data_IF_773601501731
#
_entry.id   IF_773601501731
#
_cell.length_a   1.000
_cell.length_b   1.000
_cell.length_c   1.000
_cell.angle_alpha   90.00
_cell.angle_beta   90.00
_cell.angle_gamma   90.00
#
_symmetry.space_group_name_H-M   'P 1'
#
loop_
_entity.id
_entity.type
_entity.pdbx_description
1 polymer ?
#
# COMPACT_ATOMS: atom_id res chain seq x y z
N UNK A 1 -33.49 28.44 45.77
CA UNK A 1 -33.50 28.67 46.68
C UNK A 1 -32.03 28.20 47.37
N UNK A 2 -31.54 29.23 48.39
CA UNK A 2 -29.81 29.82 48.95
C UNK A 2 -29.63 28.57 49.84
N UNK A 3 -28.23 28.03 49.48
CA UNK A 3 -27.60 26.93 50.33
C UNK A 3 -27.37 27.15 51.56
N UNK A 4 -27.42 28.10 52.05
CA UNK A 4 -27.86 28.07 53.34
C UNK A 4 -28.77 27.79 54.17
N UNK A 5 -29.91 28.07 53.34
CA UNK A 5 -30.97 27.86 53.55
C UNK A 5 -31.52 26.49 53.85
N UNK A 6 -30.87 25.49 52.85
CA UNK A 6 -30.61 24.08 52.88
C UNK A 6 -29.81 23.38 54.00
N UNK A 7 -29.04 23.92 54.41
CA UNK A 7 -27.70 23.92 55.49
C UNK A 7 -28.63 23.94 56.80
N UNK A 8 -29.45 25.14 56.98
CA UNK A 8 -29.78 25.47 58.29
C UNK A 8 -31.20 24.12 58.13
N UNK A 9 -31.80 23.88 57.10
CA UNK A 9 -32.91 23.06 57.44
C UNK A 9 -32.30 21.79 57.42
N UNK A 10 -31.21 20.97 57.12
CA UNK A 10 -30.20 19.93 57.98
C UNK A 10 -30.32 19.61 59.30
N UNK A 11 -29.38 20.95 59.41
CA UNK A 11 -29.14 21.34 60.92
C UNK A 11 -30.39 21.64 61.75
N UNK A 12 -31.34 21.91 61.58
CA UNK A 12 -32.78 21.49 62.26
C UNK A 12 -33.76 20.52 61.88
N UNK A 13 -33.31 19.92 60.89
CA UNK A 13 -33.91 18.08 61.04
C UNK A 13 -33.06 16.87 61.66
N UNK A 14 -31.75 17.53 61.89
CA UNK A 14 -30.76 16.30 62.38
C UNK A 14 -30.69 16.80 63.55
N UNK A 15 -30.92 18.07 64.17
CA UNK A 15 -31.21 18.19 66.03
C UNK A 15 -32.83 17.96 66.13
N UNK A 16 -33.61 17.81 66.10
CA UNK A 16 -34.90 17.06 65.98
C UNK A 16 -35.11 15.18 65.96
N UNK A 17 -34.03 15.11 65.15
CA UNK A 17 -33.87 13.66 65.00
C UNK A 17 -33.46 13.07 66.22
N UNK A 18 -32.18 14.06 66.97
CA UNK A 18 -31.57 13.44 67.86
C UNK A 18 -32.29 12.94 69.22
N UNK A 19 -33.51 13.76 69.26
CA UNK A 19 -34.45 13.69 70.85
C UNK A 19 -35.32 12.75 70.10
N UNK A 20 -35.36 11.85 69.66
CA UNK A 20 -36.80 10.74 69.31
C UNK A 20 -35.95 9.52 69.85
N UNK A 21 -36.28 9.00 70.60
CA UNK A 21 -36.16 7.79 71.12
C UNK A 21 -36.72 6.24 70.59
N UNK A 22 -37.25 6.33 69.61
CA UNK A 22 -37.39 5.38 68.65
C UNK A 22 -36.96 5.29 67.33
N UNK A 23 -35.52 5.94 67.13
CA UNK A 23 -34.51 5.96 66.28
C UNK A 23 -33.96 4.83 65.69
N UNK A 24 -34.63 3.17 65.98
CA UNK A 24 -34.11 2.28 65.40
C UNK A 24 -33.87 2.31 63.77
N UNK A 25 -34.87 2.76 63.22
CA UNK A 25 -35.47 2.90 61.36
C UNK A 25 -34.04 3.68 60.88
N UNK A 26 -34.19 5.27 62.23
CA UNK A 26 -33.18 5.81 61.33
C UNK A 26 -31.77 5.64 61.24
N UNK A 27 -31.01 5.13 62.15
CA UNK A 27 -29.92 4.12 62.39
C UNK A 27 -29.52 3.25 61.23
N UNK A 28 -30.40 2.07 61.04
CA UNK A 28 -30.82 1.19 60.26
C UNK A 28 -30.43 1.54 59.22
N UNK A 29 -31.72 2.99 58.32
CA UNK A 29 -31.50 3.48 57.28
C UNK A 29 -29.92 4.06 56.76
N UNK A 30 -29.49 4.58 57.75
CA UNK A 30 -28.06 5.46 57.89
C UNK A 30 -27.15 4.17 57.61
N UNK A 31 -26.92 3.59 58.35
CA UNK A 31 -25.92 2.31 58.09
C UNK A 31 -26.35 1.38 56.20
N UNK A 32 -27.40 1.33 55.70
CA UNK A 32 -27.78 0.70 54.90
C UNK A 32 -27.54 1.86 53.33
N UNK A 33 -27.85 2.70 53.96
CA UNK A 33 -27.54 3.96 52.79
C UNK A 33 -25.91 4.06 52.51
N UNK A 34 -25.17 3.60 52.79
CA UNK A 34 -23.65 3.83 52.90
C UNK A 34 -23.08 2.86 52.10
N UNK A 35 -23.86 1.39 51.95
CA UNK A 35 -23.30 0.69 50.81
C UNK A 35 -24.38 0.82 49.54
N UNK A 36 -25.41 1.16 49.67
CA UNK A 36 -25.98 1.85 48.65
C UNK A 36 -25.33 3.06 47.76
N UNK A 37 -24.90 3.91 48.56
CA UNK A 37 -24.29 5.41 47.85
C UNK A 37 -22.96 4.27 46.76
N UNK A 38 -22.29 3.69 47.88
CA UNK A 38 -21.05 3.25 47.30
C UNK A 38 -20.91 2.23 46.07
N UNK A 39 -21.81 1.45 46.10
CA UNK A 39 -22.40 0.71 44.30
C UNK A 39 -22.84 1.57 43.42
N UNK A 40 -23.53 2.60 44.03
CA UNK A 40 -23.85 3.80 43.07
C UNK A 40 -22.46 4.76 42.43
N UNK A 41 -21.91 5.28 43.73
CA UNK A 41 -20.57 5.75 43.44
C UNK A 41 -19.46 4.62 42.60
N UNK A 42 -19.59 3.32 42.77
CA UNK A 42 -18.84 2.83 41.67
C UNK A 42 -19.03 2.94 39.81
N UNK A 43 -20.72 2.73 39.95
CA UNK A 43 -21.07 2.90 38.69
C UNK A 43 -20.79 3.72 38.17
N UNK A 44 -20.83 5.09 38.55
CA UNK A 44 -20.49 6.10 37.95
C UNK A 44 -19.16 6.60 37.90
N UNK A 45 -18.14 5.90 38.69
CA UNK A 45 -16.77 5.91 37.68
C UNK A 45 -16.40 4.86 37.42
N UNK A 46 -17.47 3.94 36.94
CA UNK A 46 -17.23 2.98 35.58
C UNK A 46 -17.52 3.20 34.59
N UNK A 47 -18.86 4.16 34.56
CA UNK A 47 -19.19 4.94 33.42
C UNK A 47 -17.94 5.50 32.87
N UNK A 48 -17.29 6.20 33.52
CA UNK A 48 -16.15 6.96 33.11
C UNK A 48 -15.14 6.43 32.74
N UNK A 49 -14.93 5.67 33.29
CA UNK A 49 -13.80 4.85 32.82
C UNK A 49 -13.96 4.39 31.72
N UNK A 50 -14.89 3.87 31.60
CA UNK A 50 -15.41 2.87 29.84
C UNK A 50 -15.32 4.14 28.76
N UNK A 51 -16.45 5.21 28.96
CA UNK A 51 -16.01 6.34 28.61
C UNK A 51 -14.83 7.15 27.77
N UNK A 52 -13.85 7.63 29.04
CA UNK A 52 -12.79 7.82 28.59
C UNK A 52 -11.73 6.20 27.81
N UNK A 53 -11.83 5.54 28.25
CA UNK A 53 -11.09 3.93 27.61
C UNK A 53 -11.85 4.39 26.15
N UNK A 54 -12.97 4.39 25.80
CA UNK A 54 -13.72 4.85 24.25
C UNK A 54 -13.41 5.62 23.39
N UNK A 55 -12.94 6.83 24.15
CA UNK A 55 -12.43 7.90 23.51
C UNK A 55 -11.17 7.45 23.01
N UNK A 56 -10.21 7.24 23.76
CA UNK A 56 -8.91 7.20 23.57
C UNK A 56 -8.78 5.57 22.45
N UNK A 57 -9.33 4.79 22.58
CA UNK A 57 -9.61 3.71 21.04
C UNK A 57 -10.08 4.49 20.35
N UNK A 58 -11.32 5.24 19.93
CA UNK A 58 -11.35 6.07 18.56
C UNK A 58 -10.04 6.53 18.21
N UNK A 59 -9.65 7.43 19.06
CA UNK A 59 -9.02 8.39 18.79
C UNK A 59 -7.33 7.98 18.44
N UNK A 60 -7.12 6.69 18.96
CA UNK A 60 -5.79 5.92 18.49
C UNK A 60 -6.08 4.91 17.39
N UNK A 61 -7.22 4.20 16.97
CA UNK A 61 -7.58 3.56 15.88
C UNK A 61 -7.56 4.67 14.38
N UNK A 62 -7.85 6.31 14.41
CA UNK A 62 -8.04 6.98 14.03
C UNK A 62 -6.35 6.97 13.53
N UNK A 63 -5.69 7.63 14.47
CA UNK A 63 -3.97 8.02 14.15
C UNK A 63 -3.28 6.90 13.51
N UNK A 64 -3.49 5.64 14.01
CA UNK A 64 -3.28 4.29 13.77
C UNK A 64 -3.12 4.45 12.27
N UNK A 65 -4.36 4.42 11.69
CA UNK A 65 -5.47 4.41 10.37
C UNK A 65 -4.62 5.36 9.42
N UNK A 66 -4.66 7.20 9.85
CA UNK A 66 -3.62 8.12 9.27
C UNK A 66 -2.64 7.59 9.23
N UNK A 67 -1.58 6.96 10.08
CA UNK A 67 0.10 6.83 9.70
C UNK A 67 0.20 5.71 9.14
N UNK A 68 -0.66 4.96 9.02
CA UNK A 68 -0.58 3.78 7.98
C UNK A 68 -0.73 4.14 6.55
N UNK A 69 -1.57 5.02 6.35
CA UNK A 69 -1.89 5.35 5.21
C UNK A 69 -0.56 6.50 4.77
N UNK A 70 0.03 6.81 5.45
CA UNK A 70 0.97 7.72 5.10
C UNK A 70 2.40 6.44 4.71
N UNK A 71 2.37 5.88 5.80
CA UNK A 71 3.12 4.61 5.75
C UNK A 71 3.49 3.77 4.11
N UNK A 72 2.00 3.37 3.96
CA UNK A 72 1.73 3.19 2.43
C UNK A 72 2.06 3.97 1.49
N UNK A 73 1.63 5.41 1.42
CA UNK A 73 2.26 6.16 0.52
C UNK A 73 3.58 6.17 0.39
N UNK A 74 4.11 6.07 1.40
CA UNK A 74 5.77 5.73 1.13
C UNK A 74 6.89 7.20 2.28
N UNK A 75 6.15 7.58 2.92
CA UNK A 75 6.47 8.50 4.08
C UNK A 75 7.45 7.86 4.97
N UNK A 76 8.76 8.78 4.90
CA UNK A 76 9.84 7.69 6.18
C UNK A 76 9.47 7.51 7.30
N UNK A 77 9.80 6.57 8.15
CA UNK A 77 9.54 6.53 9.03
C UNK A 77 10.84 7.27 9.66
N UNK A 78 10.11 8.51 10.46
CA UNK A 78 11.24 9.40 11.11
C UNK A 78 10.47 10.06 12.33
N UNK A 79 11.24 10.74 13.06
CA UNK A 79 10.58 11.69 14.33
C UNK A 79 9.49 12.92 13.79
N UNK A 80 9.60 13.18 12.40
CA UNK A 80 8.12 13.53 11.90
C UNK A 80 6.95 12.63 11.77
N UNK A 81 7.71 11.80 11.29
CA UNK A 81 6.10 11.04 10.96
C UNK A 81 6.02 10.37 12.95
N UNK A 82 6.67 10.03 13.39
CA UNK A 82 6.22 10.07 15.04
C UNK A 82 4.93 11.51 15.31
N UNK A 83 5.80 12.55 14.69
CA UNK A 83 4.79 13.88 15.27
C UNK A 83 3.58 14.02 14.99
N UNK A 84 3.44 13.80 13.67
CA UNK A 84 2.51 14.07 12.98
C UNK A 84 1.18 12.88 13.39
N UNK A 85 1.69 11.51 13.84
CA UNK A 85 0.53 10.64 14.31
C UNK A 85 0.01 11.47 15.84
N UNK A 86 0.96 11.73 16.45
CA UNK A 86 0.75 12.69 18.14
C UNK A 86 0.01 13.36 17.51
N UNK A 87 0.19 14.54 16.91
CA UNK A 87 -0.85 15.37 16.64
C UNK A 87 -2.28 15.29 16.26
N UNK A 88 -2.44 13.83 15.01
CA UNK A 88 -3.57 13.66 14.71
C UNK A 88 -4.28 12.84 15.87
N UNK A 89 -3.55 12.41 16.86
CA UNK A 89 -4.45 11.47 17.97
C UNK A 89 -4.60 12.67 18.77
N UNK A 90 -3.23 13.35 19.41
CA UNK A 90 -4.15 14.50 20.42
C UNK A 90 -5.79 15.38 20.09
N UNK A 91 -5.09 15.94 18.53
CA UNK A 91 -6.40 16.57 18.08
C UNK A 91 -7.62 15.82 18.44
N UNK A 92 -7.71 14.38 18.06
CA UNK A 92 -8.87 13.43 18.23
C UNK A 92 -9.69 13.47 19.96
N UNK A 93 -8.26 13.26 20.89
CA UNK A 93 -8.68 13.80 21.89
C UNK A 93 -8.69 14.84 22.81
N UNK A 94 -8.31 16.26 22.13
CA UNK A 94 -8.76 17.33 22.67
C UNK A 94 -9.73 18.05 22.33
N UNK A 95 -10.73 17.31 21.53
CA UNK A 95 -12.14 17.94 21.33
C UNK A 95 -12.98 17.23 22.11
N UNK A 96 -12.85 16.06 23.02
CA UNK A 96 -13.25 15.63 23.99
C UNK A 96 -12.72 15.86 25.66
N UNK A 97 -11.88 17.15 25.54
CA UNK A 97 -10.89 17.13 27.14
C UNK A 97 -11.38 17.07 28.30
N UNK A 98 -12.85 17.49 28.22
CA UNK A 98 -13.76 17.18 29.83
C UNK A 98 -13.27 16.05 30.37
N UNK A 99 -13.19 14.78 29.55
CA UNK A 99 -13.20 13.21 30.18
C UNK A 99 -12.21 12.88 30.75
N UNK A 100 -10.39 13.43 30.22
CA UNK A 100 -9.88 13.09 30.25
C UNK A 100 -8.15 13.69 30.97
N UNK A 101 -7.93 13.26 31.94
CA UNK A 101 -7.60 13.87 32.71
C UNK A 101 -6.16 14.53 32.87
N UNK A 102 -5.46 12.96 32.40
CA UNK A 102 -4.38 12.81 31.43
C UNK A 102 -3.52 11.65 30.45
N UNK A 103 -3.34 12.13 29.61
CA UNK A 103 -2.99 10.86 28.03
C UNK A 103 -1.16 10.78 27.67
N UNK A 104 -1.11 10.08 27.58
CA UNK A 104 0.39 9.61 27.20
C UNK A 104 0.76 8.52 25.88
N UNK A 105 1.63 8.66 24.92
CA UNK A 105 1.65 7.56 23.82
C UNK A 105 2.87 6.75 24.82
N UNK A 106 2.37 5.90 24.91
CA UNK A 106 3.34 4.81 25.44
C UNK A 106 4.59 3.85 24.36
N UNK A 107 3.73 3.59 23.60
CA UNK A 107 4.79 3.17 22.23
C UNK A 107 3.79 3.76 21.21
N UNK A 108 4.57 3.62 20.14
CA UNK A 108 4.68 3.74 18.76
C UNK A 108 5.72 3.11 17.54
N UNK A 109 5.18 2.17 16.94
CA UNK A 109 5.81 1.31 16.22
C UNK A 109 5.62 1.60 14.95
N UNK A 110 6.06 1.71 13.83
CA UNK A 110 6.16 1.87 12.32
C UNK A 110 7.08 1.09 11.83
N UNK A 111 6.76 0.06 10.77
CA UNK A 111 7.50 -1.36 10.23
C UNK A 111 6.84 -1.06 8.35
N UNK A 112 8.05 -0.09 7.98
CA UNK A 112 7.41 -0.37 6.10
C UNK A 112 7.56 -1.64 5.51
N UNK A 113 8.52 -2.58 6.00
CA UNK A 113 8.45 -3.92 5.54
C UNK A 113 7.53 -4.70 5.62
N UNK A 114 7.05 -4.76 6.57
CA UNK A 114 5.23 -5.17 7.23
C UNK A 114 4.27 -4.78 6.81
N UNK A 115 4.14 -3.19 6.49
CA UNK A 115 2.77 -2.60 6.84
C UNK A 115 2.39 -2.04 7.83
N UNK A 116 3.10 -2.60 8.79
CA UNK A 116 2.51 -2.68 10.11
C UNK A 116 2.35 -1.01 10.76
N UNK A 117 1.28 -0.34 11.46
CA UNK A 117 1.69 0.40 12.12
C UNK A 117 0.91 0.06 13.45
N UNK A 118 1.66 -0.15 14.57
CA UNK A 118 1.06 -0.34 16.13
C UNK A 118 1.50 1.09 17.38
N UNK A 119 0.66 1.07 18.02
CA UNK A 119 0.92 2.63 18.95
C UNK A 119 -0.12 2.26 20.50
N UNK A 120 0.41 2.40 21.18
CA UNK A 120 -0.17 1.93 22.73
C UNK A 120 -0.35 3.14 23.47
N UNK A 121 -1.45 3.92 24.35
CA UNK A 121 -2.11 5.20 24.78
C UNK A 121 -2.13 4.70 26.67
N UNK A 122 -2.03 5.35 27.30
CA UNK A 122 -2.16 5.45 28.90
C UNK A 122 -2.62 6.50 29.06
N UNK A 123 -3.84 6.52 29.51
CA UNK A 123 -4.91 7.50 30.71
C UNK A 123 -4.72 7.04 32.04
N UNK A 124 -4.03 7.95 32.29
CA UNK A 124 -4.90 7.51 34.16
C UNK A 124 -6.18 8.87 34.78
N UNK A 125 -6.74 8.13 35.33
CA UNK A 125 -8.28 8.60 35.23
C UNK A 125 -8.47 8.65 36.75
N UNK A 126 -8.57 10.27 37.31
CA UNK A 126 -8.96 9.97 39.23
C UNK A 126 -10.26 9.65 39.35
N UNK A 127 -10.53 9.00 40.04
CA UNK A 127 -11.78 8.57 40.58
C UNK A 127 -11.93 8.83 41.53
N UNK A 128 -13.49 9.42 41.36
CA UNK A 128 -14.40 10.39 42.48
C UNK A 128 -14.75 9.51 43.79
N UNK A 129 -16.05 8.32 43.50
CA UNK A 129 -16.29 7.25 44.39
C UNK A 129 -14.98 6.96 44.82
N UNK A 130 -14.46 6.01 44.36
CA UNK A 130 -13.21 4.90 44.41
C UNK A 130 -12.23 5.20 45.04
N UNK A 131 -11.83 6.65 45.00
CA UNK A 131 -11.17 7.55 45.59
C UNK A 131 -11.28 7.60 47.61
N UNK A 132 -12.46 7.91 47.57
CA UNK A 132 -12.95 7.68 48.91
C UNK A 132 -12.71 6.75 49.44
N UNK A 133 -12.21 5.45 49.00
CA UNK A 133 -12.05 4.56 49.23
C UNK A 133 -10.48 4.02 49.30
N UNK A 134 -10.21 4.55 48.88
CA UNK A 134 -8.35 4.26 48.77
C UNK A 134 -8.06 4.18 47.83
N UNK A 135 -9.27 3.92 46.26
CA UNK A 135 -8.40 4.16 45.39
C UNK A 135 -8.32 5.69 43.99
N UNK A 136 -7.40 6.11 44.33
CA UNK A 136 -7.93 7.25 43.84
C UNK A 136 -7.74 7.69 42.42
N UNK A 137 -6.48 7.00 41.73
CA UNK A 137 -6.39 6.45 40.24
C UNK A 137 -6.65 5.38 40.12
N UNK A 138 -6.97 4.58 38.65
CA UNK A 138 -7.34 3.93 37.81
C UNK A 138 -6.45 4.21 36.31
N UNK A 139 -5.38 3.51 35.68
CA UNK A 139 -4.46 3.59 35.10
C UNK A 139 -5.23 2.60 33.43
N UNK A 140 -5.55 3.52 32.82
CA UNK A 140 -6.37 2.62 31.46
C UNK A 140 -5.35 2.94 29.87
N UNK A 141 -4.98 1.60 29.90
CA UNK A 141 -4.47 1.44 28.57
C UNK A 141 -5.78 1.00 27.47
N UNK A 142 -4.88 1.83 26.40
CA UNK A 142 -5.44 1.50 25.13
C UNK A 142 -4.49 1.12 23.60
N UNK A 143 -4.59 -0.01 23.20
CA UNK A 143 -4.05 -0.11 21.84
C UNK A 143 -4.21 -0.81 20.56
N UNK A 144 -3.53 -0.16 19.58
CA UNK A 144 -4.18 -0.37 17.97
C UNK A 144 -3.18 -0.64 17.22
N UNK A 145 -3.90 -1.66 16.23
CA UNK A 145 -2.78 -2.26 14.59
C UNK A 145 -3.47 -1.45 13.69
N UNK A 146 -3.11 -1.23 12.82
CA UNK A 146 -3.39 -1.08 11.33
C UNK A 146 -2.41 -1.54 10.32
N UNK A 147 -2.88 -2.45 9.75
CA UNK A 147 -1.88 -2.67 8.30
C UNK A 147 -2.47 -2.71 7.09
N UNK A 148 -1.54 -2.00 6.57
CA UNK A 148 -1.68 -1.57 5.17
C UNK A 148 -0.55 -2.39 3.97
N UNK A 149 -1.56 -2.71 3.07
CA UNK A 149 -0.75 -3.45 1.79
C UNK A 149 -0.01 -2.40 0.93
N UNK A 150 0.96 -2.40 1.32
CA UNK A 150 1.78 -1.58 -0.09
C UNK A 150 1.98 -1.86 -1.25
N UNK A 151 1.74 -2.69 -2.08
CA UNK A 151 1.60 -3.67 -3.15
C UNK A 151 1.95 -2.52 -4.11
N UNK A 152 3.26 -2.86 -4.85
CA UNK A 152 4.07 -2.08 -5.51
C UNK A 152 3.35 -3.23 -7.12
N UNK A 153 3.54 -2.34 -7.75
CA UNK A 153 3.28 -2.57 -9.27
C UNK A 153 4.26 -2.84 -10.60
N UNK A 154 4.81 -4.29 -10.92
CA UNK A 154 5.58 -4.38 -12.05
C UNK A 154 5.04 -4.46 -13.32
N UNK A 155 4.39 -2.87 -14.16
CA UNK A 155 3.53 -3.84 -15.46
C UNK A 155 4.80 -3.57 -16.73
N UNK A 156 4.53 -4.62 -17.34
CA UNK A 156 5.35 -4.41 -18.89
C UNK A 156 3.88 -4.18 -19.61
N UNK A 157 4.22 -3.26 -20.86
CA UNK A 157 3.08 -2.97 -21.73
C UNK A 157 3.92 -3.50 -23.44
N UNK A 158 3.44 -4.95 -23.80
CA UNK A 158 3.65 -5.47 -25.04
C UNK A 158 3.03 -4.58 -26.40
N UNK A 159 4.07 -3.67 -26.60
CA UNK A 159 3.36 -3.16 -27.32
C UNK A 159 3.44 -3.33 -29.48
N UNK A 160 2.31 -3.45 -29.97
CA UNK A 160 2.24 -3.81 -31.78
C UNK A 160 2.68 -2.45 -32.13
N UNK A 161 3.83 -2.56 -33.49
CA UNK A 161 4.35 -1.48 -33.78
C UNK A 161 4.34 -2.03 -35.65
N UNK A 162 3.72 -3.41 -35.34
CA UNK A 162 3.59 -3.97 -36.93
C UNK A 162 3.13 -3.16 -38.29
N UNK A 163 3.34 -3.70 -39.35
CA UNK A 163 2.71 -2.76 -40.37
C UNK A 163 1.03 -3.43 -40.57
N UNK A 164 0.80 -3.61 -39.66
CA UNK A 164 -0.77 -3.53 -40.03
C UNK A 164 -1.72 -2.65 -39.32
N UNK A 165 -0.55 -2.17 -38.07
CA UNK A 165 -0.84 -1.01 -37.32
C UNK A 165 -1.16 0.52 -37.86
N UNK A 166 0.18 0.98 -39.20
CA UNK A 166 -0.07 1.81 -39.63
C UNK A 166 -1.58 1.93 -40.38
N UNK A 167 -2.53 1.52 -40.42
CA UNK A 167 -3.91 1.06 -41.09
C UNK A 167 -4.71 1.57 -39.99
N UNK A 168 -5.74 2.46 -40.50
CA UNK A 168 -7.19 2.58 -39.85
C UNK A 168 -6.75 3.44 -38.69
N UNK A 169 -6.05 4.16 -38.79
CA UNK A 169 -5.49 5.15 -37.22
C UNK A 169 -5.63 3.69 -36.30
N UNK A 170 -5.12 2.59 -36.51
CA UNK A 170 -4.80 1.66 -35.28
C UNK A 170 -3.46 2.00 -34.15
N UNK A 171 -2.32 2.63 -34.98
CA UNK A 171 -1.36 2.82 -34.03
C UNK A 171 -1.67 3.94 -33.03
N UNK A 172 -2.32 5.24 -33.56
CA UNK A 172 -3.06 6.12 -33.25
C UNK A 172 -3.74 6.21 -31.99
N UNK A 173 -4.30 4.68 -32.22
CA UNK A 173 -5.20 4.51 -30.88
C UNK A 173 -4.60 3.94 -29.89
N UNK A 174 -3.57 2.98 -30.13
CA UNK A 174 -2.70 2.22 -29.08
C UNK A 174 -2.03 3.14 -28.79
N UNK A 175 -1.49 4.47 -29.63
CA UNK A 175 -0.42 5.65 -28.55
C UNK A 175 -1.36 6.23 -27.39
N UNK A 176 -2.70 6.69 -27.86
CA UNK A 176 -4.23 7.01 -26.78
C UNK A 176 -4.19 6.09 -26.09
N UNK A 177 -4.21 4.81 -25.71
CA UNK A 177 -4.19 3.97 -24.70
C UNK A 177 -3.36 3.71 -23.96
N UNK A 178 -2.22 3.48 -24.73
CA UNK A 178 -0.94 3.07 -23.45
C UNK A 178 -0.53 4.79 -22.77
N UNK A 179 -1.24 5.80 -23.34
CA UNK A 179 -1.02 6.54 -22.76
C UNK A 179 -1.15 7.14 -21.53
N UNK A 180 -2.76 7.12 -21.94
CA UNK A 180 -3.90 6.64 -20.82
C UNK A 180 -3.66 5.52 -19.66
N UNK A 181 -2.83 4.47 -19.93
CA UNK A 181 -2.85 3.42 -19.27
C UNK A 181 -1.28 4.22 -17.99
N UNK A 182 -0.36 4.77 -18.91
CA UNK A 182 0.21 5.44 -18.22
C UNK A 182 -0.15 6.79 -17.07
N UNK A 183 -0.98 7.33 -17.42
CA UNK A 183 -1.72 8.60 -16.78
C UNK A 183 -2.13 8.12 -15.26
N UNK A 184 -3.17 6.95 -15.77
CA UNK A 184 -3.91 6.56 -14.86
C UNK A 184 -2.60 5.84 -13.55
N UNK A 185 -2.23 5.12 -14.14
CA UNK A 185 -0.75 4.22 -13.13
C UNK A 185 0.20 5.05 -12.59
N UNK A 186 0.79 6.44 -13.08
CA UNK A 186 1.81 7.28 -12.61
C UNK A 186 1.78 8.71 -12.86
N UNK A 187 0.90 8.89 -11.67
CA UNK A 187 0.09 10.25 -11.68
C UNK A 187 1.06 11.28 -11.85
N UNK A 188 1.28 12.16 -12.03
CA UNK A 188 2.15 13.24 -11.84
C UNK A 188 2.37 13.66 -10.27
N UNK A 189 1.56 13.32 -9.53
CA UNK A 189 1.38 14.25 -8.56
C UNK A 189 1.76 12.94 -7.19
N UNK A 190 1.80 12.11 -7.70
CA UNK A 190 2.61 11.18 -7.27
C UNK A 190 3.61 10.48 -6.05
N UNK A 191 4.60 11.27 -5.68
CA UNK A 191 5.51 10.36 -4.95
C UNK A 191 6.09 9.33 -4.83
N UNK A 192 4.62 8.34 -4.80
CA UNK A 192 4.98 7.20 -4.23
C UNK A 192 5.43 6.58 -5.58
N UNK A 193 6.65 5.60 -5.47
CA UNK A 193 7.11 4.71 -6.89
C UNK A 193 6.74 3.29 -6.78
N UNK A 194 4.57 3.62 -6.33
CA UNK A 194 4.30 2.03 -6.34
C UNK A 194 4.25 1.25 -7.82
N UNK A 195 4.53 2.00 -8.70
CA UNK A 195 4.29 1.37 -10.31
C UNK A 195 5.34 2.29 -11.02
N UNK A 196 5.90 0.67 -11.68
CA UNK A 196 6.59 1.07 -12.68
C UNK A 196 6.50 0.07 -13.68
N UNK A 197 6.84 1.26 -14.86
CA UNK A 197 6.01 0.27 -16.28
C UNK A 197 7.48 0.17 -17.26
N UNK A 198 7.66 -0.98 -18.19
CA UNK A 198 8.48 -1.12 -19.31
C UNK A 198 7.59 -0.80 -20.12
N UNK A 199 8.27 -0.84 -21.13
CA UNK A 199 7.47 -0.80 -22.62
C UNK A 199 8.49 -1.55 -23.74
N UNK A 200 7.96 -3.02 -25.01
CA UNK A 200 8.24 -3.38 -25.21
C UNK A 200 7.78 -3.60 -26.73
N UNK A 201 8.43 -2.78 -27.52
CA UNK A 201 7.68 -2.71 -28.80
C UNK A 201 8.01 -3.57 -29.73
N UNK A 202 7.14 -4.13 -30.63
CA UNK A 202 7.73 -5.66 -31.31
C UNK A 202 7.11 -5.31 -32.90
N UNK A 203 7.85 -6.23 -33.61
CA UNK A 203 7.51 -6.21 -34.66
C UNK A 203 7.99 -7.63 -35.34
N UNK A 204 8.39 -8.08 -36.67
CA UNK A 204 8.97 -8.81 -36.74
C UNK A 204 10.27 -9.51 -35.46
N UNK A 205 11.10 -8.74 -34.88
CA UNK A 205 11.92 -8.36 -34.05
C UNK A 205 12.07 -7.56 -32.90
N UNK A 206 12.39 -7.54 -31.82
CA UNK A 206 12.53 -6.48 -30.97
C UNK A 206 13.86 -5.77 -31.02
N UNK A 207 13.93 -4.54 -30.69
CA UNK A 207 15.16 -3.73 -30.72
C UNK A 207 15.30 -3.26 -29.28
N UNK A 208 16.95 -3.74 -28.96
CA UNK A 208 17.24 -4.09 -27.28
C UNK A 208 18.17 -3.21 -27.18
N UNK A 209 18.58 -2.53 -28.58
CA UNK A 209 19.50 -1.27 -28.73
C UNK A 209 21.07 -2.16 -28.20
N UNK A 210 22.03 -1.42 -28.97
CA UNK A 210 23.30 -2.09 -29.19
C UNK A 210 24.04 -2.32 -27.88
N UNK A 211 23.69 -1.74 -26.52
CA UNK A 211 24.10 -2.44 -25.09
C UNK A 211 23.93 -3.87 -24.81
N UNK A 212 22.46 -3.55 -24.84
CA UNK A 212 21.32 -4.78 -24.46
C UNK A 212 22.57 -6.53 -25.08
N UNK A 213 21.80 -5.90 -26.56
CA UNK A 213 22.07 -6.47 -27.30
C UNK A 213 23.46 -7.56 -27.29
N UNK A 214 24.41 -6.88 -27.16
CA UNK A 214 25.94 -6.98 -26.84
C UNK A 214 25.99 -7.95 -26.28
N UNK A 215 24.85 -7.97 -24.45
CA UNK A 215 25.42 -9.10 -23.67
C UNK A 215 24.69 -10.06 -24.14
N UNK A 216 22.89 -9.82 -24.51
CA UNK A 216 22.37 -11.04 -24.12
C UNK A 216 21.91 -11.87 -25.28
N UNK A 217 22.73 -11.42 -26.53
CA UNK A 217 22.48 -11.92 -27.94
C UNK A 217 23.55 -12.62 -28.29
N UNK A 218 23.71 -13.74 -29.39
CA UNK A 218 24.73 -14.52 -29.97
C UNK A 218 25.65 -13.50 -31.01
N UNK A 219 24.87 -12.26 -31.63
CA UNK A 219 25.35 -11.72 -32.72
C UNK A 219 25.47 -10.22 -32.34
N UNK A 220 26.05 -10.26 -31.61
CA UNK A 220 26.55 -8.25 -30.66
C UNK A 220 26.44 -7.32 -31.55
N UNK A 221 26.73 -7.98 -32.87
CA UNK A 221 26.37 -6.16 -33.73
C UNK A 221 25.47 -5.58 -34.55
N UNK A 222 23.99 -6.46 -33.87
CA UNK A 222 22.55 -6.13 -34.02
C UNK A 222 21.99 -5.80 -33.09
N UNK A 223 20.98 -4.15 -32.96
CA UNK A 223 19.79 -3.99 -32.28
C UNK A 223 19.36 -4.24 -31.63
N UNK A 224 18.90 -5.41 -32.74
CA UNK A 224 17.29 -6.12 -32.73
C UNK A 224 17.23 -7.96 -32.49
N UNK A 225 17.04 -8.56 -31.92
CA UNK A 225 16.74 -9.80 -31.41
C UNK A 225 15.53 -10.59 -31.84
N UNK A 226 15.80 -12.08 -32.08
CA UNK A 226 14.40 -12.78 -32.38
C UNK A 226 14.52 -13.72 -31.14
N UNK A 227 13.77 -14.89 -31.39
CA UNK A 227 13.52 -16.13 -29.97
C UNK A 227 15.17 -16.65 -29.42
N UNK A 228 15.12 -17.58 -29.00
CA UNK A 228 16.41 -18.40 -28.43
C UNK A 228 16.04 -19.61 -28.54
N UNK A 229 17.10 -20.91 -28.92
CA UNK A 229 16.91 -22.39 -29.57
C UNK A 229 16.79 -23.19 -28.59
N UNK A 230 16.99 -22.90 -27.27
CA UNK A 230 16.89 -23.12 -25.75
C UNK A 230 15.79 -22.38 -24.83
N UNK A 231 15.71 -23.42 -24.11
CA UNK A 231 15.11 -22.54 -22.95
C UNK A 231 13.54 -21.73 -23.35
N UNK A 232 13.12 -21.95 -24.48
CA UNK A 232 12.18 -21.01 -25.29
C UNK A 232 11.21 -20.31 -25.05
N UNK A 233 10.39 -21.02 -23.56
CA UNK A 233 9.36 -20.52 -23.42
C UNK A 233 9.60 -20.28 -22.01
N UNK A 234 10.69 -19.87 -21.27
CA UNK A 234 10.97 -19.35 -20.29
C UNK A 234 11.44 -18.18 -20.21
N UNK A 235 11.83 -18.12 -18.84
CA UNK A 235 12.97 -16.90 -18.13
C UNK A 235 14.51 -17.30 -17.82
N UNK A 236 14.95 -18.48 -18.54
CA UNK A 236 16.15 -18.75 -17.81
C UNK A 236 17.08 -17.57 -18.61
N UNK A 237 18.23 -17.48 -17.36
CA UNK A 237 19.46 -16.04 -17.83
C UNK A 237 19.70 -16.43 -19.03
N UNK A 238 20.11 -15.19 -19.36
CA UNK A 238 20.60 -14.87 -21.07
C UNK A 238 22.29 -15.12 -20.78
N UNK A 239 22.93 -15.11 -19.44
CA UNK A 239 24.37 -15.82 -19.55
C UNK A 239 24.29 -17.67 -19.95
N UNK A 240 23.40 -18.43 -19.30
CA UNK A 240 22.94 -19.65 -20.45
C UNK A 240 22.44 -19.87 -21.74
N UNK A 241 21.56 -18.76 -21.82
CA UNK A 241 20.59 -18.89 -23.80
C UNK A 241 20.45 -17.35 -23.81
N UNK A 242 21.35 -17.10 -24.71
CA UNK A 242 21.36 -16.19 -25.74
C UNK A 242 19.93 -16.48 -26.23
N UNK A 243 19.58 -15.52 -26.95
CA UNK A 243 18.54 -15.01 -27.78
C UNK A 243 19.46 -14.43 -28.99
N UNK A 244 18.79 -14.82 -30.70
CA UNK A 244 19.39 -15.06 -31.85
C UNK A 244 19.27 -12.92 -32.00
N UNK A 245 20.52 -12.97 -32.73
CA UNK A 245 21.21 -11.18 -33.15
C UNK A 245 20.17 -11.26 -34.46
N UNK A 246 19.32 -10.47 -34.54
CA UNK A 246 18.26 -9.68 -36.60
C UNK A 246 18.73 -8.59 -36.77
N UNK A 247 19.26 -8.56 -37.76
CA UNK A 247 18.96 -7.11 -38.59
C UNK A 247 18.11 -7.00 -39.48
N UNK A 248 16.88 -7.64 -39.87
CA UNK A 248 15.44 -7.47 -41.01
C UNK A 248 14.47 -6.57 -39.73
N UNK A 249 14.07 -5.87 -40.51
CA UNK A 249 13.01 -5.64 -39.83
C UNK A 249 12.86 -5.39 -38.13
N UNK A 250 13.60 -4.20 -37.90
CA UNK A 250 14.44 -3.68 -36.64
C UNK A 250 13.15 -2.26 -36.17
N UNK A 251 12.24 -2.70 -35.30
CA UNK A 251 11.58 -1.10 -34.99
C UNK A 251 12.52 -0.31 -34.84
N UNK A 252 12.12 0.61 -34.51
CA UNK A 252 12.64 2.04 -34.64
C UNK A 252 13.15 2.30 -32.78
N UNK A 253 11.90 2.04 -32.26
CA UNK A 253 12.11 2.12 -30.64
C UNK A 253 12.47 0.90 -30.02
N UNK A 254 13.55 1.23 -29.12
CA UNK A 254 13.59 0.20 -28.03
C UNK A 254 12.41 0.00 -27.21
N UNK A 255 12.99 -1.87 -26.49
CA UNK A 255 13.09 -1.82 -24.89
C UNK A 255 13.14 -0.92 -24.37
N UNK A 256 12.15 -0.16 -23.56
CA UNK A 256 12.44 0.76 -22.20
C UNK A 256 11.86 -0.37 -21.03
N UNK A 257 13.14 -0.57 -20.39
CA UNK A 257 13.06 -0.97 -19.07
C UNK A 257 12.28 -0.47 -17.67
N UNK A 258 12.16 -1.25 -16.68
CA UNK A 258 10.91 -0.88 -15.65
C UNK A 258 11.27 0.84 -15.30
N UNK A 259 10.10 1.44 -15.72
CA UNK A 259 10.40 3.02 -15.47
C UNK A 259 9.51 3.77 -14.51
N UNK A 260 9.82 4.64 -13.81
CA UNK A 260 8.68 5.24 -13.05
C UNK A 260 8.66 7.12 -13.78
N UNK A 261 9.48 7.36 -14.69
CA UNK A 261 9.54 8.20 -15.52
C UNK A 261 8.66 8.29 -16.60
N UNK A 262 7.57 9.29 -16.30
CA UNK A 262 5.87 9.24 -17.43
C UNK A 262 6.30 10.02 -18.61
N UNK A 263 7.53 11.13 -18.41
CA UNK A 263 7.45 11.51 -20.06
C UNK A 263 8.22 10.82 -20.73
N UNK A 264 9.28 10.17 -20.34
CA UNK A 264 10.28 9.27 -21.05
C UNK A 264 9.47 8.33 -22.13
N UNK A 265 8.45 7.57 -20.76
CA UNK A 265 7.14 6.26 -21.27
C UNK A 265 6.74 6.96 -22.79
N UNK A 266 5.75 8.05 -22.12
CA UNK A 266 4.94 8.51 -23.31
C UNK A 266 5.91 9.22 -24.91
N UNK A 267 6.63 10.07 -24.39
CA UNK A 267 7.70 10.76 -25.66
C UNK A 267 7.89 9.38 -26.61
N UNK A 268 8.27 7.93 -26.05
CA UNK A 268 8.59 6.87 -26.85
C UNK A 268 7.82 6.36 -27.07
N UNK A 269 6.45 5.98 -26.50
CA UNK A 269 5.07 5.77 -27.33
C UNK A 269 4.96 6.28 -28.40
N UNK A 270 5.27 7.60 -28.34
CA UNK A 270 4.61 8.73 -29.22
C UNK A 270 5.06 8.74 -30.81
N UNK A 271 6.15 8.30 -30.37
CA UNK A 271 7.32 8.26 -31.26
C UNK A 271 7.15 7.15 -32.60
N UNK A 272 6.24 6.16 -31.67
CA UNK A 272 6.27 4.95 -32.37
C UNK A 272 5.59 4.43 -34.00
N UNK A 273 6.42 3.72 -34.81
CA UNK A 273 6.18 3.88 -36.22
C UNK A 273 5.92 2.14 -37.19
N UNK A 274 4.82 2.44 -37.61
CA UNK A 274 3.95 0.65 -37.76
C UNK A 274 5.15 0.41 -39.14
N UNK A 275 6.06 -0.50 -38.97
CA UNK A 275 6.46 -1.07 -40.03
C UNK A 275 6.63 -3.04 -39.67
N UNK A 276 7.20 -3.60 -40.55
CA UNK A 276 7.06 -4.95 -40.85
C UNK A 276 6.41 -6.06 -40.70
N UNK A 277 6.24 -7.50 -40.11
CA UNK A 277 5.32 -8.39 -39.95
C UNK A 277 5.04 -8.70 -38.30
N UNK A 278 4.75 -9.72 -37.76
CA UNK A 278 3.63 -9.67 -36.84
C UNK A 278 4.44 -11.02 -35.76
N UNK A 279 5.38 -10.67 -35.37
CA UNK A 279 6.66 -11.91 -34.28
C UNK A 279 5.94 -11.30 -32.72
N UNK A 280 4.29 -11.81 -32.79
CA UNK A 280 3.90 -11.56 -31.15
C UNK A 280 4.61 -12.46 -30.14
N UNK A 281 5.25 -13.71 -30.42
CA UNK A 281 5.87 -14.07 -29.50
C UNK A 281 6.67 -13.91 -28.87
N UNK A 282 7.68 -12.64 -29.90
CA UNK A 282 8.76 -11.59 -28.92
C UNK A 282 8.14 -10.96 -27.99
N UNK A 283 7.12 -10.18 -28.56
CA UNK A 283 6.44 -9.34 -27.58
C UNK A 283 5.87 -9.85 -26.41
N UNK A 284 5.71 -10.93 -25.81
CA UNK A 284 5.44 -11.53 -25.11
C UNK A 284 6.36 -11.67 -24.08
N UNK A 285 7.05 -12.17 -24.87
CA UNK A 285 8.61 -13.23 -24.29
C UNK A 285 9.40 -11.71 -23.60
N UNK A 286 9.72 -11.05 -24.33
CA UNK A 286 10.50 -9.47 -23.87
C UNK A 286 9.49 -9.09 -22.84
N UNK A 287 8.31 -8.86 -22.85
CA UNK A 287 7.22 -8.75 -21.92
C UNK A 287 8.17 -9.86 -20.73
N UNK A 288 8.15 -10.77 -20.52
CA UNK A 288 8.73 -11.48 -19.57
C UNK A 288 9.73 -11.75 -19.01
N UNK A 289 10.95 -10.73 -20.22
CA UNK A 289 12.28 -10.78 -19.52
C UNK A 289 12.23 -9.56 -19.24
N UNK A 290 11.16 -8.78 -19.47
CA UNK A 290 11.48 -6.96 -18.90
C UNK A 290 10.74 -7.11 -17.19
N UNK A 291 10.31 -8.16 -17.12
CA UNK A 291 10.08 -7.82 -15.65
C UNK A 291 10.51 -9.46 -14.64
N UNK A 292 11.32 -10.15 -15.47
CA UNK A 292 11.91 -11.43 -14.82
C UNK A 292 13.26 -10.98 -13.89
N UNK A 293 13.00 -10.92 -13.05
CA UNK A 293 14.08 -10.94 -11.72
C UNK A 293 15.82 -11.43 -12.43
N UNK A 294 15.79 -12.60 -12.93
CA UNK A 294 16.53 -13.26 -13.83
C UNK A 294 17.38 -12.73 -15.45
N UNK A 295 16.89 -11.58 -15.28
CA UNK A 295 17.11 -10.66 -16.14
C UNK A 295 17.19 -9.39 -15.82
N UNK A 296 17.28 -9.44 -14.90
CA UNK A 296 18.16 -8.12 -13.94
C UNK A 296 19.06 -7.32 -14.45
N UNK A 297 19.58 -7.86 -14.45
CA UNK A 297 21.49 -7.29 -15.44
C UNK A 297 21.73 -7.42 -17.04
N UNK A 298 20.41 -7.31 -17.50
CA UNK A 298 20.43 -7.39 -19.12
C UNK A 298 20.84 -5.51 -19.07
N UNK A 299 19.35 -4.72 -18.36
CA UNK A 299 19.77 -3.36 -18.66
C UNK A 299 20.56 -2.62 -17.55
N UNK A 300 20.88 -1.24 -18.46
CA UNK A 300 22.12 -0.10 -18.48
C UNK A 300 21.52 0.46 -17.42
N UNK A 301 20.04 0.81 -17.11
CA UNK A 301 19.56 1.97 -15.93
C UNK A 301 18.48 1.20 -15.71
N UNK A 302 17.73 0.78 -15.08
CA UNK A 302 16.53 -0.22 -14.91
C UNK A 302 16.61 -0.38 -12.94
N UNK A 303 15.69 -0.12 -11.95
CA UNK A 303 15.65 -0.88 -11.25
C UNK A 303 15.18 -2.11 -11.19
N UNK A 304 15.91 -3.20 -10.77
CA UNK A 304 15.74 -4.37 -10.85
C UNK A 304 14.30 -5.06 -10.50
N UNK A 305 14.28 -6.04 -11.11
CA UNK A 305 12.57 -6.63 -11.53
C UNK A 305 12.75 -7.29 -9.52
N UNK A 306 11.30 -6.71 -9.07
CA UNK A 306 11.30 -7.17 -7.57
C UNK A 306 11.61 -9.18 -8.04
N UNK A 307 11.78 -9.51 -6.81
CA UNK A 307 12.21 -11.26 -6.97
C UNK A 307 10.81 -12.12 -7.33
N UNK A 308 10.21 -13.30 -7.40
CA UNK A 308 9.48 -14.22 -7.60
C UNK A 308 8.94 -14.71 -5.67
N UNK A 309 7.67 -14.63 -6.09
CA UNK A 309 6.78 -14.47 -4.41
C UNK A 309 7.04 -13.58 -3.94
N UNK A 310 8.00 -12.61 -3.61
CA UNK A 310 7.41 -11.02 -3.20
C UNK A 310 5.74 -10.78 -2.91
N UNK A 311 5.10 -11.18 -2.23
CA UNK A 311 4.10 -10.67 -1.77
C UNK A 311 3.34 -9.76 -1.45
N UNK A 312 3.99 -8.63 -1.39
CA UNK A 312 4.30 -7.21 -2.44
C UNK A 312 4.04 -6.24 -3.22
N UNK A 313 4.86 -7.47 -4.56
CA UNK A 313 4.50 -6.89 -5.39
C UNK A 313 3.92 -7.82 -6.82
N UNK A 314 2.90 -6.85 -7.41
CA UNK A 314 2.16 -7.54 -8.22
C UNK A 314 2.80 -7.07 -9.66
N UNK A 315 3.14 -8.72 -10.58
CA UNK A 315 4.14 -8.56 -11.98
C UNK A 315 2.84 -8.12 -13.00
N UNK A 316 2.62 -7.42 -13.90
CA UNK A 316 1.12 -7.72 -14.99
C UNK A 316 2.01 -7.87 -16.23
N UNK A 317 1.27 -7.97 -17.59
CA UNK A 317 1.74 -7.85 -18.45
C UNK A 317 0.79 -7.77 -19.67
N UNK A 318 1.15 -6.41 -20.12
CA UNK A 318 -0.34 -5.69 -20.86
C UNK A 318 -0.14 -5.71 -22.69
N UNK A 319 -1.05 -7.03 -22.88
CA UNK A 319 -0.39 -7.07 -24.07
C UNK A 319 -1.58 -6.22 -25.19
N UNK A 320 -1.00 -5.17 -26.15
CA UNK A 320 -1.73 -4.73 -26.89
C UNK A 320 -0.80 -4.53 -28.67
N UNK A 321 -2.29 -5.30 -29.16
CA UNK A 321 -2.16 -5.74 -30.51
C UNK A 321 -3.70 -5.60 -31.78
N UNK A 322 -3.59 -5.86 -32.91
CA UNK A 322 -4.36 -5.74 -33.66
C UNK A 322 -4.75 -6.76 -34.22
N UNK A 323 -4.14 -7.90 -34.41
CA UNK A 323 -4.10 -9.49 -35.35
C UNK A 323 -3.58 -10.66 -34.92
N UNK A 324 -3.50 -11.54 -35.73
CA UNK A 324 -3.21 -12.88 -35.81
C UNK A 324 -1.17 -12.33 -36.20
N UNK A 325 -0.67 -13.44 -35.06
CA UNK A 325 0.91 -13.21 -34.70
C UNK A 325 1.46 -14.44 -36.02
N UNK A 326 1.61 -13.70 -37.07
CA UNK A 326 1.80 -14.76 -38.97
C UNK A 326 3.13 -14.97 -38.68
N UNK A 327 4.67 -14.31 -38.19
CA UNK A 327 5.81 -14.49 -38.15
C UNK A 327 6.42 -15.19 -37.42
N UNK A 328 7.13 -16.42 -37.54
CA UNK A 328 7.59 -17.34 -36.65
C UNK A 328 9.16 -17.57 -37.32
N UNK A 329 10.00 -18.25 -36.36
CA UNK A 329 11.81 -18.29 -36.82
C UNK A 329 12.01 -19.97 -36.65
N UNK A 330 11.31 -20.45 -35.52
CA UNK A 330 11.67 -21.76 -35.46
C UNK A 330 10.88 -22.52 -34.78
N UNK A 331 10.28 -23.97 -35.46
CA UNK A 331 9.81 -24.66 -34.41
C UNK A 331 8.02 -24.50 -34.48
N UNK A 332 7.43 -24.02 -33.50
CA UNK A 332 6.18 -24.05 -33.13
C UNK A 332 5.52 -22.60 -33.76
N UNK A 333 4.37 -22.30 -34.13
CA UNK A 333 3.92 -21.52 -34.42
C UNK A 333 3.78 -19.95 -33.51
N UNK A 334 3.66 -18.66 -33.97
CA UNK A 334 4.04 -17.36 -33.16
C UNK A 334 2.86 -17.88 -31.85
N UNK A 335 1.61 -18.15 -32.02
CA UNK A 335 0.68 -18.27 -31.08
C UNK A 335 0.78 -19.05 -29.91
N UNK A 336 1.56 -20.60 -30.16
CA UNK A 336 1.36 -21.49 -29.60
C UNK A 336 2.82 -21.39 -29.49
N UNK A 337 3.60 -20.40 -29.37
CA UNK A 337 4.32 -20.31 -28.82
C UNK A 337 4.52 -19.09 -27.51
N UNK A 338 3.80 -18.20 -28.30
CA UNK A 338 2.93 -17.28 -26.95
C UNK A 338 2.39 -18.06 -25.99
N UNK A 339 1.47 -18.79 -26.23
CA UNK A 339 0.66 -19.41 -25.05
C UNK A 339 1.94 -20.06 -24.18
N UNK A 340 2.85 -20.96 -25.05
CA UNK A 340 3.62 -21.84 -24.02
C UNK A 340 4.26 -20.72 -22.78
N UNK A 341 4.73 -19.25 -23.50
CA UNK A 341 5.50 -18.34 -22.67
C UNK A 341 4.44 -17.77 -21.59
N UNK A 342 3.11 -17.72 -21.83
CA UNK A 342 2.39 -17.26 -21.04
C UNK A 342 1.80 -17.79 -19.75
N UNK A 343 2.12 -19.46 -20.27
CA UNK A 343 1.52 -20.96 -19.36
C UNK A 343 3.01 -20.97 -18.34
N UNK A 344 4.12 -20.76 -18.33
CA UNK A 344 5.66 -20.32 -18.02
C UNK A 344 5.75 -18.99 -16.94
N UNK A 345 5.00 -17.96 -17.62
CA UNK A 345 4.87 -16.81 -16.87
C UNK A 345 3.96 -17.03 -15.74
N UNK A 346 2.52 -17.68 -15.59
CA UNK A 346 1.56 -18.00 -14.85
C UNK A 346 1.82 -18.56 -13.21
N UNK A 347 3.25 -19.33 -14.01
CA UNK A 347 3.85 -20.36 -12.95
C UNK A 347 4.59 -19.70 -11.72
N UNK A 348 4.82 -18.37 -12.12
CA UNK A 348 6.03 -17.55 -11.34
C UNK A 348 5.46 -16.79 -10.69
#
# INVERSE_FOLDING_TARGET
>A
MSINTLITNLKNSALEFLGHDKGSIAITFAVSLIPVMLTAGIAVDYTRIAHTKGIIDEALDAAVLMSGRELADGKRVNASFRADFEKFFFANVDGRTNLVDSVSIQSFNANPATGKVTASAKSNIKMTFMGIIGKPTVDVTSESEARFSSKKVELTMMLDVTGSMGRQGKLAALKTAANNAIDILLPTSSTSNKVRIGLVPYSASVNVGNTVARKVSNRPGFRCVTERRANRFNDASYATTKVEGAGRYCPSQKVVPLSTNASTLKSTINSFRASGATAGHLGVTWSYYTLSPNWDNAWPSSPTPASYGDSRVQKIALLMTDGEFNTIYTGSTSAQFAVSTCADMKRR
#
